data_IF_921262014877
#
_entry.id   IF_921262014877
#
_cell.length_a   1.000
_cell.length_b   1.000
_cell.length_c   1.000
_cell.angle_alpha   90.00
_cell.angle_beta   90.00
_cell.angle_gamma   90.00
#
_symmetry.space_group_name_H-M   'P 1'
#
loop_
_entity.id
_entity.type
_entity.pdbx_description
1 polymer ?
#
# COMPACT_ATOMS: atom_id res chain seq x y z
N UNK A 1 14.67 8.09 -27.68
CA UNK A 1 14.70 8.08 -27.17
C UNK A 1 14.12 8.45 -25.89
N UNK A 2 14.29 8.64 -26.65
CA UNK A 2 13.75 8.84 -25.39
C UNK A 2 13.55 8.75 -24.95
N UNK A 3 14.15 8.68 -25.35
CA UNK A 3 13.30 9.01 -24.54
C UNK A 3 13.30 9.07 -23.83
N UNK A 4 12.86 8.92 -23.93
CA UNK A 4 12.48 9.49 -23.23
C UNK A 4 11.80 9.27 -22.70
N UNK A 5 12.31 8.96 -22.82
CA UNK A 5 11.60 8.98 -22.14
C UNK A 5 11.63 8.74 -21.12
N UNK A 6 12.28 8.96 -21.53
CA UNK A 6 11.75 9.02 -20.84
C UNK A 6 11.60 8.86 -19.87
N UNK A 7 12.01 8.99 -20.24
CA UNK A 7 12.38 8.98 -18.50
C UNK A 7 10.52 9.15 -18.36
N UNK A 8 10.53 9.54 -18.40
CA UNK A 8 9.36 9.96 -17.76
C UNK A 8 8.67 9.31 -17.49
N UNK A 9 8.09 8.90 -16.87
CA UNK A 9 7.49 7.81 -16.30
C UNK A 9 8.18 6.71 -15.56
N UNK A 10 9.55 6.32 -16.82
CA UNK A 10 10.33 5.44 -16.24
C UNK A 10 10.43 5.21 -14.67
N UNK A 11 10.86 6.25 -13.80
CA UNK A 11 11.11 6.04 -12.33
C UNK A 11 9.78 4.98 -11.71
N UNK A 12 8.78 4.68 -12.29
CA UNK A 12 7.73 4.60 -11.56
C UNK A 12 7.43 2.96 -12.28
N UNK A 13 7.92 2.63 -13.02
CA UNK A 13 8.27 1.24 -13.89
C UNK A 13 8.52 0.16 -13.30
N UNK A 14 9.56 0.08 -12.21
CA UNK A 14 10.07 -0.67 -11.59
C UNK A 14 9.07 -1.90 -11.00
N UNK A 15 9.78 -2.77 -10.67
CA UNK A 15 9.23 -3.90 -10.15
C UNK A 15 10.07 -4.50 -9.17
N UNK A 16 9.45 -5.25 -8.39
CA UNK A 16 10.76 -6.14 -7.34
C UNK A 16 9.65 -7.32 -6.44
N UNK A 17 10.64 -8.45 -6.42
CA UNK A 17 10.06 -9.33 -6.01
C UNK A 17 10.03 -9.44 -4.38
N UNK A 18 9.15 -10.18 -4.08
CA UNK A 18 8.68 -10.14 -2.44
C UNK A 18 8.64 -11.30 -2.44
N UNK A 19 8.28 -11.55 -1.48
CA UNK A 19 8.13 -13.02 -0.41
C UNK A 19 6.29 -13.00 -1.01
N UNK A 20 5.64 -12.02 -0.48
CA UNK A 20 4.42 -12.33 -0.80
C UNK A 20 4.22 -11.89 -2.65
N UNK A 21 4.71 -11.88 -3.17
CA UNK A 21 4.84 -11.64 -4.89
C UNK A 21 5.31 -10.52 -5.49
N UNK A 22 5.34 -10.42 -6.60
CA UNK A 22 6.34 -8.85 -7.14
C UNK A 22 5.18 -7.87 -6.94
N UNK A 23 5.68 -7.01 -7.14
CA UNK A 23 5.05 -5.22 -6.91
C UNK A 23 6.34 -4.40 -7.54
N UNK A 24 5.16 -3.52 -8.14
CA UNK A 24 5.35 -2.26 -8.72
C UNK A 24 6.21 -1.35 -7.44
N UNK A 25 7.57 -0.72 -7.29
CA UNK A 25 8.29 -0.12 -6.36
C UNK A 25 7.34 1.10 -6.02
N UNK A 26 6.78 1.41 -6.57
CA UNK A 26 5.54 2.71 -6.15
C UNK A 26 4.34 2.50 -6.38
N UNK A 27 3.39 3.11 -5.37
CA UNK A 27 2.44 3.47 -6.06
C UNK A 27 2.02 4.66 -7.17
N UNK A 28 0.40 4.09 -7.68
CA UNK A 28 0.37 4.94 -9.04
C UNK A 28 -0.37 6.44 -7.92
N UNK A 29 0.09 7.64 -8.75
CA UNK A 29 -0.79 8.94 -8.42
C UNK A 29 -2.26 8.79 -8.46
N UNK A 30 -2.57 9.18 -6.85
CA UNK A 30 -4.77 8.83 -6.67
C UNK A 30 -4.49 8.01 -5.97
N UNK A 31 -3.50 6.98 -5.36
CA UNK A 31 -3.55 5.67 -4.94
C UNK A 31 -4.07 6.30 -3.45
N UNK A 32 -5.20 5.17 -2.98
CA UNK A 32 -5.83 5.66 -1.91
C UNK A 32 -4.73 6.36 -0.87
N UNK A 33 -4.75 7.40 0.19
CA UNK A 33 -3.97 7.78 1.45
C UNK A 33 -4.93 7.89 2.49
N UNK A 34 -4.97 7.49 3.74
CA UNK A 34 -5.34 7.88 4.32
C UNK A 34 -4.72 9.32 5.26
N UNK A 35 -6.12 10.22 5.68
CA UNK A 35 -5.93 11.63 5.69
C UNK A 35 -4.94 11.87 6.63
N UNK A 36 -3.86 13.06 6.14
CA UNK A 36 -3.00 13.58 7.63
C UNK A 36 -2.07 12.56 7.63
N UNK A 37 -2.01 11.56 6.99
CA UNK A 37 -0.32 10.73 7.15
C UNK A 37 0.71 11.19 5.72
N UNK A 38 1.81 11.00 6.45
CA UNK A 38 3.20 11.57 5.68
C UNK A 38 3.62 10.22 5.37
N UNK A 39 4.49 10.17 4.07
CA UNK A 39 5.51 9.06 3.40
C UNK A 39 6.54 9.04 4.32
N UNK A 40 6.36 7.97 4.91
CA UNK A 40 7.52 6.95 5.69
C UNK A 40 8.62 6.47 5.40
N UNK A 41 8.61 6.28 3.95
CA UNK A 41 9.39 5.73 3.29
C UNK A 41 10.14 3.97 3.26
N UNK A 42 11.07 3.38 3.31
CA UNK A 42 10.86 1.85 3.16
C UNK A 42 11.91 1.79 4.46
N UNK A 43 11.17 1.08 5.43
CA UNK A 43 11.26 0.57 7.10
C UNK A 43 11.48 -0.51 7.31
N UNK A 44 10.91 -1.51 6.32
CA UNK A 44 10.86 -2.93 6.38
C UNK A 44 12.23 -3.63 6.91
N UNK A 45 11.84 -5.15 6.86
CA UNK A 45 13.09 -5.57 5.89
C UNK A 45 13.18 -6.45 4.40
N UNK A 46 11.88 -6.16 4.08
CA UNK A 46 10.89 -6.46 2.97
C UNK A 46 10.71 -5.25 2.31
N UNK A 47 11.33 -5.05 1.13
CA UNK A 47 10.41 -4.34 -0.10
C UNK A 47 8.80 -3.78 0.49
N UNK A 48 8.41 -2.84 -0.15
CA UNK A 48 7.13 -2.53 -0.64
C UNK A 48 7.11 -1.16 -1.09
N UNK A 49 5.42 -0.99 -1.75
CA UNK A 49 5.28 0.02 -2.97
C UNK A 49 5.65 1.27 -1.91
N UNK A 50 5.06 1.71 -0.89
CA UNK A 50 4.62 2.60 -0.51
C UNK A 50 4.50 2.27 1.42
N UNK A 51 4.77 3.14 2.01
CA UNK A 51 4.49 3.29 3.43
C UNK A 51 4.50 4.86 4.18
N UNK A 52 3.14 4.95 4.71
CA UNK A 52 3.19 5.97 5.29
C UNK A 52 3.14 5.91 6.79
N UNK A 53 3.24 7.02 7.51
CA UNK A 53 3.50 7.08 8.56
C UNK A 53 1.79 8.07 9.20
N UNK A 54 1.12 7.35 10.26
CA UNK A 54 0.41 8.48 11.04
C UNK A 54 0.30 8.78 12.13
N UNK A 55 0.55 10.35 12.38
CA UNK A 55 0.95 10.46 13.80
C UNK A 55 -0.22 10.63 14.44
N UNK A 56 0.22 10.51 16.29
CA UNK A 56 -0.84 10.88 17.19
C UNK A 56 -1.66 9.13 17.48
N UNK A 57 -0.76 8.32 17.20
CA UNK A 57 -1.69 6.87 17.65
C UNK A 57 -2.96 6.64 16.51
N UNK A 58 -3.16 6.73 15.53
CA UNK A 58 -4.17 6.86 14.91
C UNK A 58 -4.56 5.28 14.92
N UNK A 59 -5.95 4.95 14.82
CA UNK A 59 -6.42 4.01 15.38
C UNK A 59 -6.22 3.04 14.09
N UNK A 60 -6.07 1.62 14.45
CA UNK A 60 -5.17 0.72 13.41
C UNK A 60 -6.79 0.51 12.54
N UNK A 61 -7.51 -0.03 13.56
CA UNK A 61 -8.89 -0.35 12.83
C UNK A 61 -9.71 0.70 12.44
N UNK A 62 -9.79 1.99 12.75
CA UNK A 62 -10.31 2.96 11.76
C UNK A 62 -9.29 3.17 10.44
N UNK A 63 -8.52 3.46 10.34
CA UNK A 63 -7.82 3.33 9.16
C UNK A 63 -7.81 2.14 8.42
N UNK A 64 -8.12 1.00 8.97
CA UNK A 64 -8.08 -0.10 8.26
C UNK A 64 -9.80 -0.01 7.53
N UNK A 65 -10.56 0.33 8.35
CA UNK A 65 -11.76 0.72 7.61
C UNK A 65 -12.21 1.79 6.53
N UNK A 66 -11.27 3.28 6.70
CA UNK A 66 -11.20 3.68 5.37
C UNK A 66 -10.10 3.24 4.69
N UNK A 67 -9.41 2.30 4.96
CA UNK A 67 -8.69 2.34 3.54
C UNK A 67 -9.41 0.59 2.51
N UNK A 68 -9.95 0.50 3.38
CA UNK A 68 -11.51 -0.88 2.48
C UNK A 68 -12.10 0.38 1.97
N UNK A 69 -12.51 1.06 2.39
CA UNK A 69 -13.91 2.06 2.03
C UNK A 69 -13.24 2.79 0.88
N UNK A 70 -11.86 3.16 0.73
CA UNK A 70 -11.42 3.71 -0.41
C UNK A 70 -11.06 2.99 -1.30
N UNK A 71 -10.30 2.03 -1.15
CA UNK A 71 -10.22 0.82 -2.00
C UNK A 71 -11.34 0.76 -3.20
N UNK A 72 -12.39 0.36 -2.21
CA UNK A 72 -13.59 -0.26 -2.82
C UNK A 72 -14.20 1.05 -3.95
N UNK A 73 -14.28 1.91 -3.37
CA UNK A 73 -14.74 3.07 -4.11
C UNK A 73 -13.67 3.36 -5.36
N UNK A 74 -12.07 2.83 -5.60
CA UNK A 74 -11.39 2.60 -6.40
C UNK A 74 -11.72 1.58 -6.96
N UNK A 75 -12.59 0.76 -7.05
CA UNK A 75 -13.22 -0.58 -7.83
C UNK A 75 -12.36 -1.69 -7.48
N UNK A 76 -11.68 -1.24 -6.28
CA UNK A 76 -11.17 -2.71 -5.93
C UNK A 76 -12.03 -3.75 -4.92
N UNK A 77 -12.05 -4.91 -5.02
CA UNK A 77 -12.68 -5.65 -4.01
C UNK A 77 -11.76 -6.28 -2.71
N UNK A 78 -12.62 -6.14 -1.60
CA UNK A 78 -11.76 -6.85 -0.26
C UNK A 78 -11.96 -8.38 -0.35
N UNK A 79 -10.99 -8.97 0.10
CA UNK A 79 -10.82 -10.21 0.14
C UNK A 79 -11.04 -10.65 1.31
N UNK A 80 -10.10 -9.61 1.92
CA UNK A 80 -9.98 -10.45 3.89
C UNK A 80 -9.63 -8.70 4.37
N UNK A 81 -9.97 -9.34 5.58
CA UNK A 81 -9.44 -7.61 6.86
C UNK A 81 -8.92 -9.08 7.91
N UNK A 82 -7.88 -9.50 8.04
CA UNK A 82 -7.65 -9.57 9.17
C UNK A 82 -7.07 -8.62 10.76
N UNK A 83 -7.61 -8.79 11.85
CA UNK A 83 -6.95 -8.07 12.83
C UNK A 83 -8.30 -8.12 13.95
N UNK A 84 -7.68 -7.43 15.06
CA UNK A 84 -6.44 -7.01 15.64
C UNK A 84 -5.39 -8.42 15.78
N UNK A 85 -4.19 -8.43 15.09
CA UNK A 85 -3.32 -9.08 15.47
C UNK A 85 -2.84 -8.69 16.86
N UNK A 86 -1.75 -10.00 17.11
CA UNK A 86 -1.13 -9.40 18.62
C UNK A 86 -0.37 -8.13 18.49
N UNK A 87 -0.10 -8.15 17.82
CA UNK A 87 0.70 -6.69 18.01
C UNK A 87 -0.36 -5.19 17.45
N UNK A 88 -1.77 -6.08 17.49
CA UNK A 88 -2.61 -4.92 16.83
C UNK A 88 -2.94 -4.69 15.65
N UNK A 89 -2.08 -4.82 14.95
CA UNK A 89 -1.80 -4.68 13.65
C UNK A 89 -3.25 -5.69 12.50
N UNK A 90 -3.48 -4.42 11.48
CA UNK A 90 -4.21 -5.33 10.51
C UNK A 90 -3.65 -5.51 9.20
N UNK A 91 -4.36 -6.27 8.35
CA UNK A 91 -3.91 -6.97 7.77
C UNK A 91 -5.38 -6.84 6.44
N UNK A 92 -5.16 -6.03 5.27
CA UNK A 92 -6.30 -5.77 3.96
C UNK A 92 -5.54 -6.56 3.13
N UNK A 93 -7.10 -7.41 2.27
CA UNK A 93 -6.36 -7.89 1.12
C UNK A 93 -7.61 -7.62 -0.03
N UNK A 94 -6.72 -7.24 -1.09
CA UNK A 94 -7.77 -6.56 -2.12
C UNK A 94 -7.67 -7.01 -3.49
N UNK A 95 -8.28 -7.06 -4.10
CA UNK A 95 -7.76 -7.47 -5.81
C UNK A 95 -8.88 -6.50 -6.81
N UNK A 96 -8.47 -6.11 -8.14
CA UNK A 96 -8.75 -5.54 -9.01
C UNK A 96 -9.15 -6.25 -10.00
N UNK A 97 -8.95 -5.69 -11.07
CA UNK A 97 -9.55 -6.66 -12.46
C UNK A 97 -8.02 -6.76 -12.70
N UNK A 98 -7.83 -8.00 -13.83
CA UNK A 98 -6.72 -8.63 -14.40
C UNK A 98 -5.64 -9.07 -13.05
N UNK A 99 -6.36 -9.26 -11.99
CA UNK A 99 -5.42 -10.63 -11.17
C UNK A 99 -4.50 -9.39 -10.26
N UNK A 100 -4.81 -7.93 -10.39
CA UNK A 100 -4.50 -6.89 -9.33
C UNK A 100 -4.63 -7.63 -8.08
N UNK A 101 -3.35 -7.38 -7.12
CA UNK A 101 -3.55 -7.81 -5.92
C UNK A 101 -3.06 -6.67 -4.99
N UNK A 102 -3.59 -6.20 -4.30
CA UNK A 102 -3.02 -5.47 -3.18
C UNK A 102 -3.11 -5.69 -2.05
N UNK A 103 -2.41 -5.44 -0.63
CA UNK A 103 -2.19 -5.59 0.27
C UNK A 103 -1.53 -4.28 1.32
N UNK A 104 -2.43 -3.97 2.38
CA UNK A 104 -2.35 -3.11 3.34
C UNK A 104 -2.34 -3.48 4.65
N UNK A 105 -1.11 -3.05 4.93
CA UNK A 105 -0.52 -3.83 6.21
C UNK A 105 -0.85 -2.49 7.31
N UNK A 106 -1.65 -2.05 8.50
CA UNK A 106 -2.07 -0.97 9.69
C UNK A 106 -1.25 -1.47 10.67
N UNK A 107 -0.20 -0.97 10.96
CA UNK A 107 0.84 -1.45 12.59
C UNK A 107 1.02 -0.37 13.43
N UNK A 108 0.62 -0.48 14.18
CA UNK A 108 0.35 0.37 15.78
C UNK A 108 2.41 0.49 15.75
N UNK A 109 2.98 1.43 16.40
CA UNK A 109 4.16 1.10 16.56
C UNK A 109 5.44 2.78 17.16
N UNK A 110 5.24 2.58 18.49
CA UNK A 110 5.66 3.97 19.11
C UNK A 110 5.25 5.40 18.90
N UNK A 111 3.85 5.03 18.94
CA UNK A 111 3.20 6.35 18.79
C UNK A 111 2.77 6.88 17.88
N UNK A 112 3.24 6.18 16.79
CA UNK A 112 2.76 6.29 15.06
C UNK A 112 1.91 4.99 14.65
N UNK A 113 1.44 4.83 13.68
CA UNK A 113 0.43 4.43 12.71
C UNK A 113 1.31 3.91 11.84
N UNK A 114 1.58 3.06 11.06
CA UNK A 114 2.32 2.62 9.58
C UNK A 114 1.45 2.14 8.77
N UNK A 115 1.32 2.57 7.87
CA UNK A 115 0.44 2.15 6.57
C UNK A 115 1.36 1.52 5.56
N UNK A 116 1.98 0.38 5.29
CA UNK A 116 2.14 -0.19 4.56
C UNK A 116 1.61 -1.02 3.30
N UNK A 117 1.98 -0.83 2.05
CA UNK A 117 1.35 -1.17 0.66
C UNK A 117 2.23 -1.63 -0.12
N UNK A 118 1.54 -2.80 -0.46
CA UNK A 118 2.16 -3.64 -1.72
C UNK A 118 1.31 -3.56 -2.42
N UNK A 119 1.76 -3.35 -4.13
CA UNK A 119 0.65 -2.80 -5.18
C UNK A 119 1.37 -3.81 -5.88
N UNK A 120 0.86 -4.86 -6.04
CA UNK A 120 0.80 -6.44 -7.19
C UNK A 120 1.17 -5.74 -8.58
N UNK A 121 2.20 -6.86 -8.91
CA UNK A 121 2.78 -5.78 -10.71
C UNK A 121 1.57 -6.30 -11.70
N UNK A 122 0.81 -7.03 -11.19
CA UNK A 122 -0.44 -7.07 -12.00
C UNK A 122 -0.97 -6.08 -12.58
N UNK A 123 -1.21 -5.07 -11.63
CA UNK A 123 -2.01 -3.91 -11.15
C UNK A 123 -1.24 -3.19 -11.98
N UNK A 124 -2.00 -1.69 -12.54
CA UNK A 124 -1.93 -0.69 -13.54
C UNK A 124 -0.58 -0.01 -13.20
N UNK A 125 0.51 0.27 -14.00
CA UNK A 125 1.38 0.87 -13.55
C UNK A 125 1.32 1.41 -12.61
N UNK A 126 2.06 1.12 -11.00
CA UNK A 126 2.65 2.70 -10.32
C UNK A 126 3.44 3.46 -10.36
#
# INVERSE_FOLDING_TARGET
MAASSSASGAAIGTQTDTTWGRIWDNVPPGFPRYPGSSVAGDTGPEPVSATYAVAGGGDPAQIASWMQAALETATFSTEALSGPLEDGSFVLDSVGDGGCRIQVAIKPMGGLTFVTVRYGAACPEG
#
